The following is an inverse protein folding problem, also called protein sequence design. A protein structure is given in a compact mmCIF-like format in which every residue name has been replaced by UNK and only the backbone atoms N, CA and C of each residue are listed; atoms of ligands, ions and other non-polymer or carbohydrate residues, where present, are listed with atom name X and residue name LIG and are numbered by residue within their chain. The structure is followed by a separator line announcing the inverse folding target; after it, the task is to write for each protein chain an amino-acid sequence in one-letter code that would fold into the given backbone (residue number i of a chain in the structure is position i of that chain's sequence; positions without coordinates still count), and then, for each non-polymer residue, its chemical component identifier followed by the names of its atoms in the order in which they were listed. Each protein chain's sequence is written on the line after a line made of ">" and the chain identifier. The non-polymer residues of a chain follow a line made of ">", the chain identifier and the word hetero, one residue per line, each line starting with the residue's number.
data_IF_049049906152
#
_entry.id   IF_049049906152
#
_cell.length_a   1.000
_cell.length_b   1.000
_cell.length_c   1.000
_cell.angle_alpha   90.00
_cell.angle_beta   90.00
_cell.angle_gamma   90.00
#
_symmetry.space_group_name_H-M   'P 1'
#
loop_
_entity.id
_entity.type
_entity.pdbx_description
1 polymer ?
#
# COMPACT_ATOMS: atom_id res chain seq x y z
N UNK A 1 3.02 18.53 20.18
CA UNK A 1 2.37 18.38 19.17
C UNK A 1 3.33 17.67 18.05
N UNK A 2 2.48 16.69 17.40
CA UNK A 2 3.46 15.68 16.32
C UNK A 2 3.63 16.45 14.96
N UNK A 3 4.74 15.89 14.63
CA UNK A 3 5.44 16.61 13.28
C UNK A 3 4.42 16.59 11.80
N UNK A 4 4.03 17.25 11.72
CA UNK A 4 2.52 17.24 10.18
C UNK A 4 3.57 16.21 9.03
N UNK A 5 3.22 15.29 9.18
CA UNK A 5 3.38 14.35 7.86
C UNK A 5 3.20 15.05 6.52
N UNK A 6 3.92 15.37 5.68
CA UNK A 6 3.86 15.55 4.19
C UNK A 6 2.89 14.68 3.63
N UNK A 7 1.75 15.50 2.77
CA UNK A 7 1.22 14.86 1.83
C UNK A 7 1.43 15.47 0.38
N UNK A 8 1.40 14.46 -0.84
CA UNK A 8 1.68 14.04 -2.47
C UNK A 8 -0.28 14.52 -2.70
N UNK A 9 -0.32 15.45 -3.49
CA UNK A 9 -1.40 15.82 -4.26
C UNK A 9 -1.82 14.63 -5.45
N UNK A 10 -3.14 13.58 -5.37
CA UNK A 10 -2.98 12.46 -6.26
C UNK A 10 -3.59 13.15 -7.55
N UNK A 11 -3.50 12.50 -8.69
CA UNK A 11 -4.06 12.21 -9.82
C UNK A 11 -5.87 13.10 -9.74
N UNK A 12 -6.09 12.54 -8.55
CA UNK A 12 -7.47 12.69 -8.21
C UNK A 12 -7.90 14.11 -7.76
N UNK A 13 -7.06 14.87 -7.65
CA UNK A 13 -7.06 16.04 -6.99
C UNK A 13 -7.01 16.23 -5.24
N UNK A 14 -7.09 14.70 -4.85
CA UNK A 14 -7.13 14.19 -3.28
C UNK A 14 -5.66 14.72 -2.52
N UNK A 15 -5.13 14.73 -1.24
CA UNK A 15 -3.93 14.83 -0.67
C UNK A 15 -4.45 13.78 0.25
N UNK A 16 -2.72 13.25 0.10
CA UNK A 16 -2.53 11.63 0.53
C UNK A 16 -1.62 11.80 1.37
N UNK A 17 -1.30 11.46 2.34
CA UNK A 17 0.13 11.66 3.62
C UNK A 17 0.66 10.86 3.13
N UNK A 18 2.58 11.29 3.36
CA UNK A 18 3.35 10.16 2.62
C UNK A 18 3.92 9.03 3.63
N UNK A 19 3.63 8.69 4.55
CA UNK A 19 3.71 7.55 5.72
C UNK A 19 2.50 7.24 6.16
N UNK A 20 1.62 6.23 5.61
CA UNK A 20 1.06 4.98 6.47
C UNK A 20 1.28 4.25 7.13
N UNK A 21 0.20 3.83 8.21
CA UNK A 21 0.33 2.58 9.25
C UNK A 21 -0.08 1.67 8.35
N UNK A 22 0.83 0.67 8.05
CA UNK A 22 0.42 -0.55 7.49
C UNK A 22 -0.16 -1.75 8.64
N UNK A 23 -1.68 -2.44 8.25
CA UNK A 23 -2.08 -3.07 8.95
C UNK A 23 -1.89 -4.63 8.96
N UNK A 24 -1.09 -5.11 7.90
CA UNK A 24 -1.13 -6.39 8.34
C UNK A 24 -0.28 -7.44 8.65
N UNK A 25 -0.45 -7.78 9.24
CA UNK A 25 0.13 -8.67 10.58
C UNK A 25 -0.55 -10.49 10.84
N UNK A 26 0.89 -11.08 10.79
CA UNK A 26 0.50 -13.01 11.09
C UNK A 26 1.58 -13.06 12.16
N UNK A 27 1.44 -13.53 13.21
CA UNK A 27 -0.39 -14.11 13.84
C UNK A 27 -1.41 -12.68 13.69
N UNK A 28 -2.55 -13.21 13.11
CA UNK A 28 -3.42 -11.90 13.74
C UNK A 28 -3.56 -11.84 15.21
N UNK A 29 -3.26 -10.71 16.03
CA UNK A 29 -3.35 -10.13 17.44
C UNK A 29 -5.51 -10.03 17.55
N UNK A 30 -5.46 -10.36 18.49
CA UNK A 30 -7.17 -10.12 19.24
C UNK A 30 -7.18 -8.40 18.20
N UNK A 31 -8.87 -8.33 18.37
CA UNK A 31 -9.09 -7.26 18.08
C UNK A 31 -8.41 -5.94 19.10
N UNK A 32 -9.16 -6.08 20.16
CA UNK A 32 -8.54 -4.96 21.29
C UNK A 32 -7.32 -4.44 20.65
N UNK A 33 -6.38 -5.51 20.66
CA UNK A 33 -4.73 -5.10 20.40
C UNK A 33 -4.91 -4.03 19.26
N UNK A 34 -5.11 -4.68 18.41
CA UNK A 34 -5.74 -3.66 17.01
C UNK A 34 -6.17 -2.22 17.16
N UNK A 35 -6.93 -2.49 18.07
CA UNK A 35 -7.65 -0.94 17.90
C UNK A 35 -6.60 0.03 18.81
N UNK A 36 -6.59 -0.16 20.13
CA UNK A 36 -5.47 0.01 21.00
C UNK A 36 -3.97 0.35 19.76
N UNK A 37 -3.69 -0.69 19.07
CA UNK A 37 -2.49 0.30 18.28
C UNK A 37 -2.68 1.25 17.48
N UNK A 38 -3.80 1.13 17.00
CA UNK A 38 -4.46 2.00 15.79
C UNK A 38 -4.92 3.62 16.56
N UNK A 39 -5.39 3.43 17.65
CA UNK A 39 -5.42 5.08 18.31
C UNK A 39 -4.34 5.50 18.61
N UNK A 40 -3.15 4.62 19.55
CA UNK A 40 -2.27 4.84 19.49
C UNK A 40 -1.34 5.75 18.41
N UNK A 41 -1.54 5.20 17.49
CA UNK A 41 -1.28 5.84 15.75
C UNK A 41 -1.38 7.06 15.51
N UNK A 42 -2.66 7.16 15.55
CA UNK A 42 -3.87 8.47 15.31
C UNK A 42 -3.30 9.56 16.53
N UNK A 43 -2.82 9.06 17.57
CA UNK A 43 -2.18 9.80 19.10
C UNK A 43 -1.03 10.35 18.68
N UNK A 44 -0.57 9.66 17.99
CA UNK A 44 1.27 10.07 17.58
C UNK A 44 0.97 11.03 16.49
N UNK A 45 0.06 10.82 15.63
CA UNK A 45 0.07 11.81 14.39
C UNK A 45 -0.15 11.19 13.22
N UNK A 46 -0.40 9.89 12.74
CA UNK A 46 -0.79 9.12 11.83
C UNK A 46 -1.92 9.05 11.41
N UNK A 47 -1.75 10.10 9.95
CA UNK A 47 -3.54 10.38 9.25
C UNK A 47 -3.62 9.49 8.23
N UNK A 48 -3.17 8.60 8.14
CA UNK A 48 -3.32 7.38 6.83
C UNK A 48 -2.66 6.39 7.42
N UNK A 49 -3.92 5.38 6.95
CA UNK A 49 -3.83 3.99 7.40
C UNK A 49 -3.96 3.22 6.12
N UNK A 50 -3.40 2.34 6.09
CA UNK A 50 -3.47 1.07 4.74
C UNK A 50 -3.81 -0.27 5.70
N UNK A 51 -4.96 -1.02 4.68
CA UNK A 51 -5.58 -1.98 5.48
C UNK A 51 -5.93 -3.39 3.66
N UNK A 52 -6.69 -4.09 3.84
CA UNK A 52 -7.09 -4.41 3.21
C UNK A 52 -8.40 -5.93 3.60
N UNK A 53 -9.50 -5.93 3.54
CA UNK A 53 -10.26 -7.45 3.81
C UNK A 53 -9.65 -8.29 4.19
N UNK A 54 -8.73 -8.96 3.01
CA UNK A 54 -7.68 -9.97 3.60
C UNK A 54 -7.24 -9.81 4.16
N UNK A 55 -6.65 -9.01 5.06
CA UNK A 55 -6.31 -8.86 6.16
C UNK A 55 -7.05 -9.40 7.70
N UNK A 56 -7.86 -9.17 7.47
CA UNK A 56 -8.84 -9.00 8.88
C UNK A 56 -8.62 -8.19 9.68
N UNK A 57 -8.44 -6.78 9.35
CA UNK A 57 -7.82 -6.07 10.30
C UNK A 57 -8.69 -4.46 10.13
N UNK A 58 -9.87 -4.43 9.04
CA UNK A 58 -10.01 -3.59 8.54
C UNK A 58 -11.68 -3.09 9.95
N UNK A 59 -12.41 -4.41 10.32
CA UNK A 59 -13.32 -3.78 11.45
C UNK A 59 -12.35 -3.38 12.81
N UNK A 60 -10.93 -3.62 13.44
CA UNK A 60 -10.34 -3.38 14.18
C UNK A 60 -10.47 -1.94 14.09
N UNK A 61 -9.86 -1.41 12.50
CA UNK A 61 -9.92 -0.16 12.24
C UNK A 61 -10.94 1.28 12.24
N UNK A 62 -11.98 0.46 12.15
CA UNK A 62 -13.25 1.29 12.42
C UNK A 62 -13.30 1.67 13.52
N UNK A 63 -13.52 0.58 14.39
CA UNK A 63 -13.63 1.05 16.11
C UNK A 63 -13.10 1.75 16.38
N UNK A 64 -11.22 1.56 15.96
CA UNK A 64 -10.81 2.72 16.33
C UNK A 64 -11.04 4.54 15.67
N UNK A 65 -10.98 4.41 14.54
CA UNK A 65 -11.81 5.71 13.95
C UNK A 65 -12.97 6.11 14.83
N UNK A 66 -13.80 5.46 14.96
CA UNK A 66 -14.89 5.78 15.84
C UNK A 66 -15.00 6.12 16.98
N UNK A 67 -13.72 5.54 17.49
CA UNK A 67 -13.38 5.68 18.83
C UNK A 67 -12.66 7.28 19.35
N UNK A 68 -11.73 7.37 18.00
CA UNK A 68 -10.82 8.50 18.40
C UNK A 68 -11.63 9.86 17.94
N UNK A 69 -12.76 9.54 16.99
CA UNK A 69 -14.24 10.62 16.79
C UNK A 69 -14.42 10.82 18.28
N UNK A 70 -15.12 9.98 19.11
CA UNK A 70 -15.53 10.14 19.99
C UNK A 70 -14.48 10.69 21.33
N UNK A 71 -13.49 10.47 21.25
CA UNK A 71 -12.64 11.12 22.47
C UNK A 71 -11.68 12.29 21.55
N UNK A 72 -12.25 12.78 20.42
CA UNK A 72 -11.62 13.56 19.84
C UNK A 72 -9.90 13.98 19.39
N UNK A 73 -9.76 13.13 18.88
CA UNK A 73 -8.44 12.95 18.77
C UNK A 73 -8.26 13.31 17.32
N UNK A 74 -9.31 13.05 16.72
CA UNK A 74 -9.57 13.51 15.52
C UNK A 74 -11.41 14.53 14.97
N UNK A 75 -11.25 15.34 14.53
CA UNK A 75 -12.04 16.43 14.49
C UNK A 75 -13.24 15.48 13.75
N UNK A 76 -12.98 15.00 12.33
CA UNK A 76 -13.99 14.39 11.50
C UNK A 76 -13.39 13.14 10.74
N UNK A 77 -13.80 12.33 10.23
CA UNK A 77 -13.37 11.38 9.44
C UNK A 77 -12.53 11.71 8.28
N UNK A 78 -12.56 12.79 7.49
CA UNK A 78 -11.70 13.51 6.90
C UNK A 78 -10.39 13.77 7.25
N UNK A 79 -10.18 13.95 8.44
CA UNK A 79 -9.08 14.02 9.14
C UNK A 79 -8.22 12.88 9.00
N UNK A 80 -9.07 11.83 8.12
CA UNK A 80 -8.08 10.46 7.82
C UNK A 80 -7.77 10.05 6.44
N UNK A 81 -6.83 9.85 6.03
CA UNK A 81 -6.74 8.84 4.77
C UNK A 81 -6.73 7.39 5.05
N UNK A 82 -7.58 6.61 4.36
CA UNK A 82 -8.10 5.22 4.47
C UNK A 82 -7.66 4.23 2.95
N UNK A 83 -6.64 3.89 2.86
CA UNK A 83 -6.74 3.08 1.83
C UNK A 83 -7.04 1.49 2.35
N UNK A 84 -8.16 1.10 1.26
CA UNK A 84 -8.09 -0.81 1.85
C UNK A 84 -8.47 -1.38 0.42
N UNK A 85 -8.30 -2.54 -0.05
CA UNK A 85 -8.25 -3.55 -1.01
C UNK A 85 -9.54 -4.75 -1.14
N UNK A 86 -10.76 -4.39 -1.26
CA UNK A 86 -11.86 -5.44 -1.26
C UNK A 86 -12.62 -5.17 0.66
N UNK A 87 -13.65 -5.02 0.72
CA UNK A 87 -14.32 -4.40 1.51
C UNK A 87 -15.29 -5.32 2.76
N UNK A 88 -14.83 -4.66 3.98
CA UNK A 88 -15.53 -4.51 5.34
C UNK A 88 -15.29 -3.77 6.13
N UNK A 89 -15.34 -2.41 5.53
CA UNK A 89 -14.88 -1.01 7.14
C UNK A 89 -15.89 -0.77 7.91
N UNK A 90 -17.23 -0.95 7.59
CA UNK A 90 -18.27 -0.07 8.58
C UNK A 90 -18.39 0.97 7.86
N UNK A 91 -17.90 1.99 6.88
CA UNK A 91 -17.52 3.61 6.81
C UNK A 91 -18.87 3.46 5.55
N UNK A 92 -18.70 4.80 5.23
CA UNK A 92 -19.55 5.08 4.24
C UNK A 92 -18.63 4.93 2.69
N UNK A 93 -17.59 5.24 2.71
CA UNK A 93 -15.78 5.75 2.17
C UNK A 93 -14.85 6.01 2.39
N UNK A 94 -14.24 5.24 1.27
CA UNK A 94 -11.99 4.91 1.87
C UNK A 94 -11.57 5.93 0.76
N UNK A 95 -10.84 6.70 1.28
CA UNK A 95 -9.83 7.29 0.80
C UNK A 95 -9.30 7.01 -0.75
N UNK A 96 -9.17 5.89 -0.59
CA UNK A 96 -8.17 5.13 -1.63
C UNK A 96 -8.54 3.86 -1.87
N UNK A 97 -8.82 3.15 -2.98
CA UNK A 97 -9.49 2.19 -3.08
C UNK A 97 -8.87 1.00 -4.36
N UNK A 98 -7.80 0.03 -3.60
CA UNK A 98 -7.04 -0.70 -4.78
C UNK A 98 -7.59 -2.09 -4.57
N UNK A 99 -7.30 -2.31 -6.58
CA UNK A 99 -7.29 -3.46 -6.68
C UNK A 99 -5.85 -4.42 -6.17
N UNK A 100 -5.90 -5.45 -5.09
CA UNK A 100 -4.42 -6.01 -4.40
C UNK A 100 -3.57 -6.43 -5.16
N UNK A 101 -4.24 -6.99 -6.44
CA UNK A 101 -3.65 -7.91 -7.20
C UNK A 101 -3.94 -8.25 -8.70
N UNK A 102 -3.19 -8.18 -9.73
CA UNK A 102 -3.59 -8.52 -10.93
C UNK A 102 -4.19 -10.26 -10.84
N UNK A 103 -5.51 -10.15 -10.20
CA UNK A 103 -5.59 -11.92 -10.16
C UNK A 103 -7.20 -12.06 -9.46
N UNK A 104 -7.96 -13.02 -10.32
CA UNK A 104 -9.13 -13.00 -9.78
C UNK A 104 -8.94 -14.75 -9.00
N UNK A 105 -9.76 -14.63 -8.01
CA UNK A 105 -10.03 -15.67 -7.38
C UNK A 105 -11.21 -16.35 -7.91
N UNK A 106 -11.37 -17.43 -7.95
CA UNK A 106 -13.13 -18.43 -7.56
C UNK A 106 -13.65 -17.72 -6.26
N UNK A 107 -15.03 -17.42 -6.69
CA UNK A 107 -16.10 -16.86 -5.20
C UNK A 107 -16.02 -17.90 -3.99
N UNK A 108 -15.22 -17.33 -3.31
CA UNK A 108 -15.20 -18.27 -1.39
C UNK A 108 -14.58 -17.29 -0.80
N UNK A 109 -14.18 -17.96 0.09
CA UNK A 109 -13.68 -16.90 0.93
C UNK A 109 -12.39 -16.75 1.15
N UNK A 110 -11.62 -14.98 1.45
CA UNK A 110 -10.90 -14.44 1.10
C UNK A 110 -9.68 -14.98 2.07
N UNK A 111 -9.26 -16.28 2.32
CA UNK A 111 -8.00 -17.01 2.62
C UNK A 111 -6.97 -16.93 1.96
N UNK A 112 -5.51 -16.19 2.87
CA UNK A 112 -4.31 -16.46 2.24
C UNK A 112 -3.64 -17.60 3.21
N UNK A 113 -2.89 -18.11 2.66
CA UNK A 113 -2.66 -18.62 1.45
C UNK A 113 -3.93 -19.17 1.04
N UNK A 114 -4.26 -18.73 -0.37
CA UNK A 114 -5.21 -19.72 -1.55
C UNK A 114 -4.85 -20.25 -2.14
N UNK A 115 -5.89 -21.51 -2.73
CA UNK A 115 -5.64 -22.64 -3.34
C UNK A 115 -4.94 -21.94 -4.84
N UNK A 116 -4.10 -22.63 -5.57
CA UNK A 116 -3.44 -22.22 -6.53
C UNK A 116 -4.90 -22.37 -8.12
N UNK A 117 -5.30 -23.79 -7.67
CA UNK A 117 -6.53 -24.72 -9.04
C UNK A 117 -7.50 -23.42 -8.90
N UNK A 118 -8.01 -22.10 -8.01
CA UNK A 118 -8.86 -21.41 -7.54
C UNK A 118 -8.70 -19.81 -8.69
N UNK A 119 -7.34 -20.04 -9.30
CA UNK A 119 -6.87 -18.73 -10.14
C UNK A 119 -7.92 -18.51 -11.17
N UNK A 120 -8.21 -17.45 -11.42
CA UNK A 120 -8.85 -17.27 -12.84
C UNK A 120 -8.11 -16.12 -13.76
N UNK A 121 -8.10 -16.14 -14.76
CA UNK A 121 -7.91 -15.37 -16.01
C UNK A 121 -8.44 -13.75 -15.42
N UNK A 122 -7.73 -12.93 -15.00
CA UNK A 122 -8.00 -11.60 -14.64
C UNK A 122 -8.51 -10.98 -15.90
N UNK A 123 -10.27 -10.31 -15.15
CA UNK A 123 -10.47 -9.01 -16.30
C UNK A 123 -10.16 -8.26 -16.08
N UNK A 124 -9.55 -7.52 -16.36
CA UNK A 124 -8.73 -6.45 -15.67
C UNK A 124 -9.45 -5.16 -16.28
N UNK A 125 -10.49 -4.87 -17.24
CA UNK A 125 -10.57 -4.00 -18.24
C UNK A 125 -12.33 -4.24 -17.39
N UNK A 126 -12.86 -5.22 -17.07
CA UNK A 126 -14.15 -5.50 -16.26
C UNK A 126 -14.42 -4.97 -14.60
N UNK A 127 -13.20 -5.54 -14.20
CA UNK A 127 -12.54 -4.61 -12.67
C UNK A 127 -12.48 -3.71 -12.58
N UNK A 128 -11.97 -2.41 -13.56
CA UNK A 128 -11.55 -1.25 -13.50
C UNK A 128 -13.35 -0.42 -13.77
N UNK A 129 -13.86 -0.77 -14.93
CA UNK A 129 -14.92 0.15 -15.15
C UNK A 129 -15.44 -0.36 -13.75
N UNK A 130 -15.63 -1.16 -12.98
CA UNK A 130 -16.59 -1.64 -11.30
C UNK A 130 -15.75 -0.71 -10.38
N UNK A 131 -14.43 -0.31 -10.53
CA UNK A 131 -13.64 0.26 -10.07
C UNK A 131 -14.06 1.72 -9.74
N UNK A 132 -14.13 2.35 -11.22
CA UNK A 132 -14.50 3.60 -11.87
C UNK A 132 -15.99 3.83 -10.94
N UNK A 133 -16.75 2.83 -11.38
CA UNK A 133 -18.50 3.25 -10.82
C UNK A 133 -17.89 3.48 -9.32
N UNK A 134 -17.17 2.86 -8.80
CA UNK A 134 -17.25 3.16 -6.93
C UNK A 134 -17.01 4.63 -6.96
N UNK A 135 -15.51 5.01 -7.47
CA UNK A 135 -15.42 6.44 -7.60
C UNK A 135 -16.23 7.13 -7.91
N UNK A 136 -17.11 6.94 -9.23
CA UNK A 136 -18.04 8.10 -9.59
C UNK A 136 -19.15 7.80 -8.57
N UNK A 137 -19.96 6.59 -7.69
CA UNK A 137 -21.10 6.75 -6.70
C UNK A 137 -20.01 7.53 -5.30
N UNK A 138 -18.67 8.04 -5.26
CA UNK A 138 -18.18 8.21 -4.17
C UNK A 138 -17.88 7.27 -2.76
N UNK A 139 -18.22 6.14 -3.20
CA UNK A 139 -17.52 5.16 -2.63
C UNK A 139 -16.12 4.94 -1.82
N UNK A 140 -15.12 5.36 -3.12
CA UNK A 140 -14.20 4.93 -2.82
C UNK A 140 -13.54 7.16 -3.55
N UNK A 141 -12.97 7.87 -2.54
CA UNK A 141 -12.57 9.15 -3.26
C UNK A 141 -11.25 9.13 -4.59
N UNK A 142 -10.59 8.11 -4.24
CA UNK A 142 -9.19 7.57 -5.43
C UNK A 142 -9.16 6.16 -5.86
N UNK A 143 -8.77 5.83 -6.92
CA UNK A 143 -8.88 4.79 -7.14
C UNK A 143 -7.18 4.23 -7.75
N UNK A 144 -7.12 3.06 -7.56
CA UNK A 144 -5.78 2.39 -7.64
C UNK A 144 -5.48 0.88 -8.06
N UNK A 145 -4.38 0.53 -8.30
CA UNK A 145 -4.19 -0.66 -8.26
C UNK A 145 -2.45 -0.80 -7.16
N UNK A 146 -2.69 -2.30 -7.14
CA UNK A 146 -1.30 -2.75 -6.48
C UNK A 146 -0.69 -4.39 -7.39
N UNK A 147 0.20 -4.46 -7.10
CA UNK A 147 1.62 -5.04 -8.14
C UNK A 147 1.28 -5.66 -9.14
N UNK A 148 1.04 -3.77 -9.86
CA UNK A 148 1.44 -3.84 -11.42
C UNK A 148 2.48 -3.19 -12.36
N UNK A 149 2.88 -4.01 -12.80
CA UNK A 149 3.78 -4.04 -13.38
C UNK A 149 3.83 -2.81 -14.68
N UNK A 150 5.45 -2.42 -15.63
CA UNK A 150 4.77 -1.06 -16.90
C UNK A 150 3.71 -1.69 -17.35
N UNK A 151 3.79 -2.85 -18.10
CA UNK A 151 3.16 -3.77 -19.66
C UNK A 151 1.62 -3.68 -18.44
N UNK A 152 1.20 -4.01 -17.77
CA UNK A 152 0.36 -4.04 -17.16
C UNK A 152 -0.16 -2.47 -16.98
N UNK A 153 0.12 -2.26 -16.65
CA UNK A 153 -0.09 0.07 -16.33
C UNK A 153 -0.54 0.21 -17.39
N UNK A 154 0.21 -0.30 -18.59
CA UNK A 154 -0.18 0.18 -20.18
C UNK A 154 -0.90 0.17 -20.64
N UNK A 155 -1.62 -1.48 -20.53
CA UNK A 155 -2.31 -2.11 -21.23
C UNK A 155 -4.45 -1.30 -19.84
N UNK A 156 -3.85 -1.18 -18.77
CA UNK A 156 -5.10 -0.63 -18.24
C UNK A 156 -4.93 0.55 -18.42
N UNK A 157 -4.04 1.98 -18.73
CA UNK A 157 -4.07 3.38 -19.13
C UNK A 157 -4.84 3.38 -20.29
N UNK A 158 -4.89 2.46 -21.09
CA UNK A 158 -5.08 2.27 -22.80
C UNK A 158 -6.86 2.32 -22.97
N UNK A 159 -7.67 1.74 -21.63
CA UNK A 159 -8.85 1.78 -21.42
C UNK A 159 -9.31 2.64 -20.15
N UNK A 160 -8.55 3.20 -19.27
CA UNK A 160 -8.97 3.89 -18.28
C UNK A 160 -9.84 5.42 -18.32
N UNK A 161 -10.98 5.30 -18.25
CA UNK A 161 -11.58 6.74 -18.24
C UNK A 161 -10.79 7.46 -16.85
N UNK A 162 -11.19 6.98 -15.72
CA UNK A 162 -10.23 7.41 -14.74
C UNK A 162 -9.09 6.80 -14.82
N UNK A 163 -7.71 7.20 -14.64
CA UNK A 163 -6.24 6.48 -14.06
C UNK A 163 -6.23 6.15 -13.06
N UNK A 164 -5.42 5.01 -12.82
CA UNK A 164 -5.05 5.04 -11.23
C UNK A 164 -4.22 6.07 -10.48
N UNK A 165 -4.65 6.36 -9.41
CA UNK A 165 -4.00 7.68 -8.85
C UNK A 165 -2.82 6.86 -8.25
N UNK A 166 -2.91 5.37 -7.52
CA UNK A 166 -1.89 5.32 -7.06
C UNK A 166 -1.70 3.31 -7.66
N UNK A 167 -0.49 3.30 -7.75
CA UNK A 167 0.22 2.17 -7.40
C UNK A 167 0.86 1.58 -6.48
N UNK A 168 0.61 0.77 -5.83
CA UNK A 168 1.21 0.65 -4.70
C UNK A 168 1.67 -0.90 -4.58
N UNK A 169 3.17 -1.13 -4.70
CA UNK A 169 4.08 -2.15 -4.80
C UNK A 169 5.26 -2.51 -3.68
N UNK A 170 5.82 -3.39 -4.15
CA UNK A 170 7.22 -3.71 -3.14
C UNK A 170 7.96 -2.48 -3.73
N UNK A 171 8.55 -1.49 -2.83
CA UNK A 171 9.37 -0.99 -2.61
C UNK A 171 10.59 -0.83 -1.44
N UNK A 172 11.55 -0.76 -1.67
CA UNK A 172 12.58 -0.72 -0.63
C UNK A 172 13.90 -0.83 -0.92
N UNK A 173 15.36 -0.83 0.28
CA UNK A 173 16.57 -1.04 -0.69
C UNK A 173 16.91 -1.80 -2.02
N UNK A 174 16.62 -3.04 -1.49
CA UNK A 174 16.67 -4.26 -2.15
C UNK A 174 15.84 -4.55 -3.34
N UNK A 175 15.00 -3.27 -3.26
CA UNK A 175 13.49 -3.40 -4.48
C UNK A 175 13.16 -2.27 -4.96
N UNK A 176 14.47 -1.29 -6.01
CA UNK A 176 14.09 -0.25 -5.79
C UNK A 176 12.86 0.26 -6.88
N UNK A 177 12.73 -0.82 -8.04
CA UNK A 177 11.25 -0.11 -9.26
C UNK A 177 11.70 1.11 -9.53
N UNK A 178 12.97 1.36 -10.06
CA UNK A 178 13.58 2.57 -10.63
C UNK A 178 12.38 2.84 -12.02
N UNK A 179 12.37 1.67 -12.80
CA UNK A 179 11.77 1.83 -13.87
C UNK A 179 10.25 1.91 -13.75
N UNK A 180 9.87 1.25 -12.80
CA UNK A 180 7.98 1.75 -12.76
C UNK A 180 7.91 2.90 -11.84
N UNK A 181 9.19 3.47 -10.86
CA UNK A 181 9.11 4.92 -10.44
C UNK A 181 8.79 5.92 -11.91
N UNK A 182 9.92 5.90 -12.71
CA UNK A 182 9.51 6.66 -13.60
C UNK A 182 8.66 6.84 -14.62
N UNK A 183 8.13 5.01 -14.92
CA UNK A 183 6.32 5.24 -15.44
C UNK A 183 5.76 5.65 -14.78
N UNK A 184 5.39 5.35 -13.76
CA UNK A 184 4.35 6.08 -13.03
C UNK A 184 4.60 7.85 -12.74
N UNK A 185 5.73 8.07 -12.31
CA UNK A 185 6.07 10.03 -12.74
C UNK A 185 5.30 10.06 -14.25
N UNK A 186 5.62 9.25 -15.14
CA UNK A 186 5.27 10.31 -16.28
C UNK A 186 3.91 10.09 -16.36
N UNK A 187 3.02 9.02 -16.22
CA UNK A 187 1.77 8.90 -16.13
C UNK A 187 0.93 9.61 -15.24
N UNK A 188 1.49 9.98 -13.95
CA UNK A 188 0.53 11.13 -13.39
C UNK A 188 0.19 9.85 -12.42
N UNK A 189 0.99 8.63 -12.07
CA UNK A 189 0.25 7.81 -11.29
C UNK A 189 1.44 7.69 -10.14
N UNK A 190 0.47 7.94 -8.28
CA UNK A 190 1.58 8.11 -7.61
C UNK A 190 1.87 6.94 -7.20
N UNK A 191 3.44 6.53 -6.67
CA UNK A 191 3.66 5.39 -5.99
C UNK A 191 3.64 5.14 -4.59
N UNK A 192 3.49 4.06 -3.80
CA UNK A 192 3.25 3.75 -2.49
C UNK A 192 4.25 2.63 -2.48
N UNK A 193 4.82 2.44 -1.25
CA UNK A 193 6.08 1.34 -0.76
C UNK A 193 5.09 0.54 0.15
N UNK A 194 4.86 -0.85 -0.29
CA UNK A 194 4.65 -1.37 0.99
C UNK A 194 5.92 -2.44 0.93
N UNK A 195 6.32 -3.22 2.32
CA UNK A 195 7.37 -3.48 2.96
C UNK A 195 8.59 -2.45 2.62
N UNK A 196 8.44 -1.35 2.95
CA UNK A 196 9.50 -0.15 2.87
C UNK A 196 10.64 -0.66 3.64
N UNK A 197 10.62 -1.44 4.70
CA UNK A 197 11.37 -2.29 5.49
C UNK A 197 12.41 -3.47 5.01
N UNK A 198 11.96 -3.84 4.24
CA UNK A 198 12.37 -5.08 3.24
C UNK A 198 11.68 -6.19 4.47
N UNK A 199 11.19 -6.35 5.49
CA UNK A 199 10.56 -7.27 6.03
C UNK A 199 11.19 -6.84 7.31
N UNK A 200 11.38 -8.29 8.36
CA UNK A 200 11.96 -8.20 9.94
C UNK A 200 13.02 -8.74 9.52
N UNK A 201 14.48 -7.71 10.32
CA UNK A 201 15.48 -8.95 9.67
C UNK A 201 16.98 -8.17 8.79
N UNK A 202 16.44 -7.50 8.52
CA UNK A 202 17.44 -6.46 7.04
C UNK A 202 18.61 -5.77 7.19
N UNK A 203 19.82 -6.28 7.23
CA UNK A 203 20.71 -5.35 7.09
C UNK A 203 21.44 -4.43 6.70
N UNK A 204 20.43 -3.80 5.67
CA UNK A 204 21.38 -2.53 5.00
C UNK A 204 21.08 -1.22 5.71
N UNK A 205 20.51 -1.22 6.63
CA UNK A 205 20.08 0.07 7.43
C UNK A 205 19.41 0.42 8.40
N UNK A 206 18.99 1.56 9.00
CA UNK A 206 18.42 1.58 10.43
C UNK A 206 16.81 1.83 9.51
N UNK A 207 15.65 1.57 10.36
CA UNK A 207 14.20 2.20 9.69
C UNK A 207 14.04 3.78 9.38
N UNK A 208 15.21 4.19 10.02
CA UNK A 208 14.68 5.98 9.83
C UNK A 208 15.22 6.45 8.23
N UNK A 209 16.55 5.49 7.77
CA UNK A 209 17.28 5.89 6.79
C UNK A 209 16.34 5.33 4.98
N UNK A 210 16.11 3.95 5.54
CA UNK A 210 15.24 2.80 4.62
C UNK A 210 13.82 3.83 4.77
N UNK A 211 13.20 4.65 5.12
CA UNK A 211 11.92 5.48 4.70
C UNK A 211 12.35 6.47 4.33
N UNK A 212 13.41 7.22 5.00
CA UNK A 212 14.23 8.69 4.60
C UNK A 212 14.56 8.54 2.75
N UNK A 213 14.68 7.26 2.36
CA UNK A 213 15.40 6.92 0.90
C UNK A 213 13.94 6.84 0.35
N UNK A 214 13.08 5.89 0.22
CA UNK A 214 11.40 5.88 0.23
C UNK A 214 11.25 7.45 -0.10
N UNK A 215 11.34 8.47 1.09
CA UNK A 215 10.60 9.25 0.86
C UNK A 215 11.44 10.55 -0.27
N UNK A 216 12.64 10.20 -0.65
CA UNK A 216 13.43 11.09 -1.35
C UNK A 216 13.81 10.52 -2.87
N UNK A 217 12.58 9.17 -2.99
CA UNK A 217 12.29 8.79 -4.52
C UNK A 217 11.08 9.43 -4.65
N UNK A 218 10.51 9.95 -4.15
CA UNK A 218 9.07 10.97 -4.41
C UNK A 218 7.89 9.50 -4.02
N UNK A 219 8.56 8.65 -3.36
CA UNK A 219 7.18 7.26 -3.23
C UNK A 219 6.87 7.41 -1.68
N UNK A 220 5.52 7.47 -1.31
CA UNK A 220 4.47 7.39 -0.10
C UNK A 220 4.79 6.04 0.64
N UNK A 221 4.92 5.79 2.18
CA UNK A 221 5.71 4.17 2.53
C UNK A 221 4.49 4.03 3.35
N UNK A 222 4.09 2.81 3.16
CA UNK A 222 3.31 2.45 3.87
C UNK A 222 4.22 1.36 5.17
N UNK A 223 4.47 1.95 6.39
CA UNK A 223 5.03 0.70 7.07
C UNK A 223 4.02 0.28 8.63
N UNK A 224 4.85 -0.78 9.00
CA UNK A 224 3.79 -1.50 9.82
C UNK A 224 4.81 -1.59 10.86
N UNK A 225 3.74 -1.06 12.17
CA UNK A 225 4.16 -1.59 14.02
C UNK A 225 3.50 -1.39 14.88
N UNK A 226 3.36 -1.79 15.42
CA UNK A 226 2.39 -2.10 17.20
C UNK A 226 3.19 -0.89 18.34
N UNK A 227 4.62 -1.12 18.14
CA UNK A 227 5.43 -0.71 18.75
C UNK A 227 5.42 1.06 19.09
N UNK A 228 5.19 1.57 20.09
CA UNK A 228 4.55 3.22 20.25
C UNK A 228 5.60 4.24 20.08
N UNK A 229 6.71 3.63 20.30
CA UNK A 229 8.31 4.06 20.18
C UNK A 229 8.42 3.98 18.40
N UNK A 230 8.56 2.92 18.17
CA UNK A 230 9.14 2.59 16.27
C UNK A 230 8.48 3.66 15.48
N UNK A 231 6.52 3.64 15.86
CA UNK A 231 5.59 4.68 15.43
C UNK A 231 6.24 6.09 15.49
N UNK A 232 6.71 6.52 16.45
CA UNK A 232 6.69 8.23 16.82
C UNK A 232 8.78 8.07 15.48
N UNK A 233 9.38 6.92 15.83
CA UNK A 233 10.59 7.10 15.04
C UNK A 233 10.20 7.16 13.79
N UNK A 234 9.46 6.32 13.29
CA UNK A 234 9.18 6.45 11.70
C UNK A 234 8.19 7.10 11.19
N UNK A 235 7.95 8.57 11.93
CA UNK A 235 7.54 9.93 11.22
C UNK A 235 8.87 10.92 11.28
N UNK A 236 9.95 10.85 12.13
CA UNK A 236 11.15 11.66 12.38
C UNK A 236 11.80 11.14 10.91
N UNK A 237 11.49 11.47 10.19
CA UNK A 237 12.42 11.68 8.79
C UNK A 237 12.41 12.51 7.90
N UNK A 238 11.33 13.58 8.09
CA UNK A 238 11.52 14.98 7.08
C UNK A 238 12.56 15.96 7.05
N UNK A 239 13.13 15.79 8.78
CA UNK A 239 13.98 17.04 8.97
C UNK A 239 15.34 17.01 9.09
N UNK A 240 15.66 15.88 8.23
CA UNK A 240 16.79 15.88 7.48
C UNK A 240 17.37 15.14 6.23
N UNK A 241 17.92 14.76 5.41
CA UNK A 241 17.96 14.14 4.30
C UNK A 241 19.78 13.39 4.03
N UNK A 242 19.48 12.86 3.36
CA UNK A 242 20.51 11.63 2.81
C UNK A 242 21.53 12.42 1.84
N UNK A 243 22.90 11.65 2.41
CA UNK A 243 24.22 12.41 1.49
C UNK A 243 24.20 12.07 -0.07
N UNK A 244 24.39 12.70 -0.53
CA UNK A 244 25.09 11.89 -2.04
C UNK A 244 25.84 10.83 -1.79
N UNK A 245 26.74 10.24 -1.09
CA UNK A 245 27.41 9.44 -1.25
C UNK A 245 26.28 7.96 -0.31
N UNK A 246 25.83 8.48 0.51
CA UNK A 246 24.66 7.40 1.37
C UNK A 246 23.94 6.72 0.19
N UNK A 247 23.03 7.99 -0.66
CA UNK A 247 22.48 7.58 -1.81
C UNK A 247 23.15 7.09 -2.70
N UNK A 248 24.32 7.01 -3.26
CA UNK A 248 25.12 6.12 -4.44
C UNK A 248 25.51 4.58 -3.52
N UNK A 249 26.01 4.40 -1.69
CA UNK A 249 25.71 3.34 -1.39
C UNK A 249 24.58 2.36 -1.81
N UNK A 250 23.31 3.31 -1.03
CA UNK A 250 21.90 2.91 -1.59
C UNK A 250 22.07 2.03 -2.80
N UNK A 251 22.41 2.74 -3.56
CA UNK A 251 22.28 2.27 -5.34
C UNK A 251 22.80 1.22 -5.63
N UNK A 252 23.83 0.49 -5.03
CA UNK A 252 24.40 -0.08 -5.36
C UNK A 252 23.93 -1.57 -4.40
N UNK A 253 22.86 -1.62 -3.93
CA UNK A 253 22.53 -2.96 -3.04
C UNK A 253 21.54 -3.93 -3.79
N UNK A 254 22.47 -5.05 -3.90
CA UNK A 254 21.89 -6.21 -4.65
C UNK A 254 20.59 -6.40 -4.88
N UNK A 255 19.44 -6.55 -5.93
CA UNK A 255 18.49 -5.78 -6.20
C UNK A 255 18.25 -7.33 -6.08
N UNK A 256 16.53 -7.58 -5.86
CA UNK A 256 15.59 -8.82 -5.56
C UNK A 256 14.52 -8.34 -5.27
N UNK A 257 13.36 -9.21 -5.47
CA UNK A 257 11.59 -9.25 -5.04
C UNK A 257 12.19 -9.68 -3.91
N UNK A 258 11.09 -9.28 -2.45
CA UNK A 258 11.55 -10.22 -1.31
C UNK A 258 10.12 -11.39 -1.16
N UNK A 259 8.95 -10.74 -1.70
CA UNK A 259 8.00 -11.67 -1.34
C UNK A 259 7.79 -12.59 -2.94
N UNK A 260 8.01 -13.83 -1.99
CA UNK A 260 8.01 -15.26 -3.04
C UNK A 260 6.44 -14.99 -3.23
N UNK A 261 6.29 -14.78 -4.40
CA UNK A 261 4.43 -14.46 -4.51
C UNK A 261 4.60 -15.94 -5.57
N UNK A 262 5.25 -16.54 -5.84
CA UNK A 262 5.61 -17.79 -7.04
C UNK A 262 4.60 -18.88 -6.45
N UNK A 263 5.00 -19.13 -5.03
CA UNK A 263 4.24 -20.05 -3.88
C UNK A 263 2.66 -20.06 -4.14
N UNK A 264 2.23 -18.79 -4.80
CA UNK A 264 0.47 -18.77 -4.53
C UNK A 264 0.16 -17.96 -5.79
N UNK A 265 1.08 -17.46 -6.62
CA UNK A 265 0.06 -16.83 -7.95
C UNK A 265 0.98 -17.73 -9.27
N UNK A 266 1.94 -18.71 -9.52
CA UNK A 266 2.21 -19.60 -10.36
C UNK A 266 1.70 -20.98 -9.94
N UNK A 267 1.34 -21.00 -11.77
CA UNK A 267 1.26 -22.96 -11.39
C UNK A 267 0.98 -23.19 -13.17
N UNK A 268 0.88 -24.38 -13.27
CA UNK A 268 1.13 -24.72 -14.93
C UNK A 268 -0.23 -24.92 -15.48
N UNK A 269 -1.21 -24.73 -14.53
CA UNK A 269 -2.82 -24.96 -14.87
C UNK A 269 -3.19 -23.44 -14.71
N UNK A 270 -2.36 -22.80 -13.90
CA UNK A 270 -3.05 -21.22 -13.58
C UNK A 270 -3.20 -20.15 -14.85
N UNK A 271 -3.44 -18.97 -14.62
CA UNK A 271 -3.46 -17.69 -15.28
C UNK A 271 -1.57 -17.32 -15.57
N UNK A 272 -0.86 -17.46 -14.54
CA UNK A 272 0.51 -17.12 -14.24
C UNK A 272 1.00 -18.31 -14.88
N UNK A 273 1.80 -18.65 -15.46
CA UNK A 273 3.09 -19.67 -15.75
C UNK A 273 3.92 -19.56 -15.06
N UNK A 274 4.66 -18.58 -15.53
CA UNK A 274 5.80 -18.14 -14.71
C UNK A 274 5.88 -16.76 -14.22
N UNK A 275 7.20 -16.45 -12.82
CA UNK A 275 7.19 -15.08 -12.64
C UNK A 275 7.05 -14.07 -13.31
N UNK A 276 8.03 -14.43 -14.49
CA UNK A 276 8.43 -13.62 -15.72
C UNK A 276 6.69 -13.27 -16.11
N UNK A 277 5.65 -14.30 -16.19
CA UNK A 277 4.63 -13.77 -16.73
C UNK A 277 3.37 -12.42 -15.78
N UNK A 278 3.91 -13.01 -14.69
CA UNK A 278 3.41 -12.29 -13.28
C UNK A 278 3.56 -10.62 -13.37
N UNK A 279 5.02 -10.53 -13.25
CA UNK A 279 5.48 -9.26 -13.35
C UNK A 279 6.12 -8.85 -15.23
N UNK A 280 5.63 -9.60 -15.90
CA UNK A 280 6.05 -8.84 -17.52
C UNK A 280 7.52 -8.54 -17.38
N UNK A 281 8.11 -9.68 -17.13
CA UNK A 281 9.89 -9.21 -16.92
C UNK A 281 10.81 -8.41 -15.90
N UNK A 282 10.18 -7.90 -14.63
CA UNK A 282 10.26 -7.06 -14.28
C UNK A 282 10.80 -7.51 -12.60
N UNK A 283 11.34 -8.49 -12.90
CA UNK A 283 11.38 -9.67 -12.09
C UNK A 283 12.78 -9.21 -11.07
#
# INVERSE_FOLDING_TARGET
>A
MGENVPSVVLSSGWKMPTVALGTTTVPLPPPQVLISAYLNAIEIGYRHFDTAAVYQTEEPLGHAVAEALRRGLIGKREDLFITSKLWKLGLEYVDLYLVHWPARLKKGEMVFPFNKEDLLPFDMRGTWEAMEECCRLGLAKSIGVSNFACKKLSQLLAHATIPPAVNQVELNAACQQRKLIDFCKQNGIHLCAWSPLGASGTWWGSNAVALRWIYEQGVSAVVKSFNKRRMKENLQIFGWELSGEELNEISQIPQHRGFHVDEHFVSAKGPYKSLDELWDGEI
#
